data_IF_334522123645
#
_entry.id   IF_334522123645
#
_cell.length_a   1.000
_cell.length_b   1.000
_cell.length_c   1.000
_cell.angle_alpha   90.00
_cell.angle_beta   90.00
_cell.angle_gamma   90.00
#
_symmetry.space_group_name_H-M   'P 1'
#
loop_
_entity.id
_entity.type
_entity.pdbx_description
1 polymer ?
#
# COMPACT_ATOMS: atom_id res chain seq x y z
N UNK A 1 -6.85 7.30 -21.45
CA UNK A 1 -7.14 5.72 -20.64
C UNK A 1 -6.05 4.78 -20.10
N UNK A 2 -6.57 4.39 -18.91
CA UNK A 2 -5.01 3.31 -18.00
C UNK A 2 -4.77 2.52 -18.95
N UNK A 3 -3.49 2.18 -19.17
CA UNK A 3 -3.11 1.02 -19.10
C UNK A 3 -2.90 -0.36 -17.98
N UNK A 4 -4.56 -0.57 -18.25
CA UNK A 4 -4.58 -1.94 -17.32
C UNK A 4 -3.87 -3.00 -17.37
N UNK A 5 -3.36 -3.11 -18.43
CA UNK A 5 -1.99 -4.06 -18.45
C UNK A 5 -0.75 -4.12 -18.05
N UNK A 6 -0.38 -2.78 -17.63
CA UNK A 6 1.13 -1.68 -17.06
C UNK A 6 0.16 -2.10 -15.70
N UNK A 7 -0.17 -1.64 -15.03
CA UNK A 7 -1.42 -1.56 -13.85
C UNK A 7 -1.41 -3.38 -12.98
N UNK A 8 -2.17 -4.37 -13.85
CA UNK A 8 -2.00 -5.14 -13.72
C UNK A 8 -0.69 -5.92 -13.02
N UNK A 9 0.15 -6.12 -14.31
CA UNK A 9 1.50 -5.88 -14.34
C UNK A 9 2.39 -5.52 -12.91
N UNK A 10 2.73 -4.44 -12.89
CA UNK A 10 2.71 -3.99 -11.73
C UNK A 10 2.07 -4.56 -10.19
N UNK A 11 0.82 -4.65 -10.09
CA UNK A 11 0.23 -5.38 -8.83
C UNK A 11 0.63 -6.65 -8.91
N UNK A 12 0.83 -7.76 -10.09
CA UNK A 12 1.05 -9.03 -10.01
C UNK A 12 2.28 -8.73 -9.82
N UNK A 13 3.51 -8.23 -9.88
CA UNK A 13 5.12 -8.04 -9.20
C UNK A 13 5.06 -7.88 -7.79
N UNK A 14 4.08 -6.82 -7.05
CA UNK A 14 3.82 -7.15 -5.35
C UNK A 14 3.43 -8.30 -5.11
N UNK A 15 2.12 -8.32 -5.41
CA UNK A 15 1.82 -9.96 -4.66
C UNK A 15 2.92 -11.28 -5.08
N UNK A 16 3.62 -10.99 -6.00
CA UNK A 16 4.77 -12.12 -6.19
C UNK A 16 5.95 -12.02 -5.23
N UNK A 17 6.35 -10.50 -4.43
CA UNK A 17 6.96 -10.29 -3.52
C UNK A 17 6.50 -10.35 -2.49
N UNK A 18 5.35 -10.62 -2.11
CA UNK A 18 4.13 -10.44 -0.44
C UNK A 18 4.17 -11.84 -0.26
N UNK A 19 4.07 -12.78 -1.56
CA UNK A 19 3.88 -14.41 -1.35
C UNK A 19 6.15 -14.69 -0.91
N UNK A 20 6.96 -14.27 -1.69
CA UNK A 20 8.33 -14.42 -1.81
C UNK A 20 8.67 -14.14 0.03
N UNK A 21 8.26 -12.85 0.34
CA UNK A 21 8.52 -12.26 1.81
C UNK A 21 7.81 -12.85 2.94
N UNK A 22 6.72 -13.90 2.89
CA UNK A 22 6.06 -14.26 3.41
C UNK A 22 6.55 -15.03 4.67
N UNK A 23 7.10 -15.09 5.60
CA UNK A 23 7.71 -15.89 6.61
C UNK A 23 6.64 -16.97 7.41
N UNK A 24 5.94 -16.59 7.44
CA UNK A 24 4.49 -17.30 8.93
C UNK A 24 3.28 -17.23 7.74
N UNK A 25 2.57 -18.29 8.03
CA UNK A 25 1.15 -18.42 7.31
C UNK A 25 0.13 -17.17 7.42
N UNK A 26 -0.26 -16.69 8.38
CA UNK A 26 -0.90 -15.54 8.39
C UNK A 26 -0.54 -14.49 7.03
N UNK A 27 0.59 -14.12 7.40
CA UNK A 27 0.68 -13.19 5.97
C UNK A 27 1.12 -14.07 4.72
N UNK A 28 1.42 -14.85 4.57
CA UNK A 28 1.18 -15.93 3.51
C UNK A 28 -0.59 -15.95 2.62
N UNK A 29 -1.14 -16.15 4.16
CA UNK A 29 -2.97 -16.35 3.49
C UNK A 29 -3.46 -14.78 2.62
N UNK A 30 -2.86 -13.52 3.18
CA UNK A 30 -3.39 -12.63 2.72
C UNK A 30 -2.48 -12.32 1.50
N UNK A 31 -1.25 -12.48 1.27
CA UNK A 31 -0.01 -12.62 0.09
C UNK A 31 -1.01 -13.23 -0.64
N UNK A 32 -0.99 -14.64 -0.82
CA UNK A 32 -1.55 -15.63 -1.80
C UNK A 32 -3.27 -15.38 -1.99
N UNK A 33 -4.24 -14.66 -1.29
CA UNK A 33 -5.67 -13.95 -1.80
C UNK A 33 -5.15 -13.27 -2.67
N UNK A 34 -4.46 -12.01 -2.47
CA UNK A 34 -4.22 -11.18 -3.59
C UNK A 34 -3.27 -11.95 -5.05
N UNK A 35 -2.86 -12.47 -4.94
CA UNK A 35 -1.74 -13.14 -6.16
C UNK A 35 -2.60 -13.96 -7.02
N UNK A 36 -3.54 -14.55 -5.98
CA UNK A 36 -4.61 -15.49 -7.19
C UNK A 36 -5.76 -14.63 -8.07
N UNK A 37 -6.07 -13.52 -7.47
CA UNK A 37 -6.93 -12.55 -7.75
C UNK A 37 -6.60 -11.46 -8.86
N UNK A 38 -5.16 -11.15 -8.29
CA UNK A 38 -4.83 -9.68 -9.31
C UNK A 38 -4.21 -10.39 -10.95
N UNK A 39 -4.56 -11.90 -11.20
CA UNK A 39 -4.57 -12.53 -12.82
C UNK A 39 -5.46 -12.20 -13.37
N UNK A 40 -6.88 -12.23 -13.06
CA UNK A 40 -7.93 -12.03 -13.39
C UNK A 40 -9.15 -11.23 -13.70
N UNK A 41 -8.59 -10.46 -12.17
CA UNK A 41 -9.88 -9.87 -11.35
C UNK A 41 -10.44 -8.95 -12.47
N UNK A 42 -11.57 -8.43 -12.33
CA UNK A 42 -12.37 -7.76 -13.65
C UNK A 42 -11.44 -6.39 -13.06
N UNK A 43 -11.85 -5.15 -13.74
CA UNK A 43 -11.74 -4.04 -14.20
C UNK A 43 -12.65 -3.13 -13.82
N UNK A 44 -13.00 -2.48 -13.15
CA UNK A 44 -14.19 -1.47 -12.93
C UNK A 44 -14.02 0.14 -13.77
N UNK A 45 -14.80 0.50 -14.18
CA UNK A 45 -14.86 1.81 -14.35
C UNK A 45 -14.53 2.62 -13.40
N UNK A 46 -13.48 3.89 -13.67
CA UNK A 46 -13.22 4.55 -12.61
C UNK A 46 -12.26 5.85 -13.19
N UNK A 47 -11.80 7.11 -12.63
CA UNK A 47 -11.62 8.34 -12.96
C UNK A 47 -10.26 8.34 -12.32
N UNK A 48 -9.30 8.76 -12.96
CA UNK A 48 -7.70 8.77 -12.48
C UNK A 48 -7.74 10.27 -11.39
N UNK A 49 -7.14 10.48 -10.61
CA UNK A 49 -7.41 11.84 -9.60
C UNK A 49 -6.05 12.00 -9.30
N UNK A 50 -5.64 13.11 -9.07
CA UNK A 50 -4.38 14.03 -8.56
C UNK A 50 -4.49 14.42 -7.36
N UNK A 51 -3.59 14.23 -6.76
CA UNK A 51 -3.46 14.74 -4.85
C UNK A 51 -2.02 15.56 -5.35
N UNK A 52 -1.47 16.44 -4.33
CA UNK A 52 -0.49 17.36 -4.59
C UNK A 52 0.68 16.53 -3.29
N UNK A 53 0.40 15.16 -3.05
CA UNK A 53 1.55 14.34 -2.52
C UNK A 53 2.27 13.48 -3.85
N UNK A 54 1.49 13.44 -4.87
CA UNK A 54 2.33 13.32 -5.72
C UNK A 54 2.90 13.91 -7.01
N UNK A 55 3.38 15.03 -6.30
CA UNK A 55 4.61 16.06 -6.84
C UNK A 55 5.33 15.72 -6.75
N UNK A 56 5.71 14.38 -5.51
CA UNK A 56 7.08 14.18 -5.01
C UNK A 56 7.45 12.37 -5.55
N UNK A 57 6.54 12.14 -6.47
CA UNK A 57 6.51 10.75 -7.51
C UNK A 57 7.55 10.70 -7.96
N UNK A 58 8.97 11.82 -8.64
CA UNK A 58 9.98 11.42 -8.79
C UNK A 58 11.18 11.17 -7.85
N UNK A 59 11.04 11.20 -6.94
CA UNK A 59 11.72 10.55 -5.51
C UNK A 59 11.74 9.02 -5.26
N UNK A 60 10.22 8.92 -5.59
CA UNK A 60 9.79 7.06 -5.44
C UNK A 60 10.90 6.32 -6.18
N UNK A 61 11.90 5.90 -5.80
CA UNK A 61 13.14 5.02 -6.73
C UNK A 61 14.06 4.13 -6.11
N UNK A 62 13.45 3.75 -4.62
CA UNK A 62 14.26 2.95 -3.98
C UNK A 62 14.20 0.92 -5.12
N UNK A 63 13.31 0.73 -5.33
CA UNK A 63 13.25 -0.32 -5.47
C UNK A 63 12.72 -0.81 -7.07
N UNK A 64 12.99 -1.58 -7.49
CA UNK A 64 12.31 -1.88 -8.77
C UNK A 64 10.64 -2.06 -9.32
N UNK A 65 10.13 -1.93 -8.14
CA UNK A 65 8.70 -2.39 -8.06
C UNK A 65 8.17 -0.19 -7.40
N UNK A 66 9.03 0.18 -7.32
CA UNK A 66 9.15 1.73 -6.89
C UNK A 66 9.03 2.27 -7.90
N UNK A 67 10.04 2.09 -9.02
CA UNK A 67 10.34 2.75 -10.22
C UNK A 67 9.13 2.08 -11.03
N UNK A 68 8.84 0.69 -11.05
CA UNK A 68 7.30 0.69 -12.07
C UNK A 68 5.86 1.06 -11.65
N UNK A 69 6.11 1.76 -10.16
CA UNK A 69 4.66 2.45 -9.25
C UNK A 69 5.13 3.86 -10.01
N UNK A 70 5.97 4.52 -10.02
CA UNK A 70 5.77 6.11 -11.22
C UNK A 70 4.81 5.96 -12.26
N UNK A 71 5.26 4.36 -12.58
CA UNK A 71 4.26 4.73 -14.21
C UNK A 71 2.87 4.88 -14.33
N UNK A 72 3.06 4.02 -13.27
CA UNK A 72 0.86 4.18 -13.57
C UNK A 72 0.44 5.17 -12.02
N UNK A 73 1.11 5.88 -10.94
CA UNK A 73 0.72 6.11 -10.08
C UNK A 73 -0.06 7.67 -10.23
N UNK A 74 -0.29 8.76 -11.32
CA UNK A 74 -1.15 9.68 -12.20
C UNK A 74 -2.32 8.58 -12.78
N UNK A 75 -2.61 7.81 -13.14
CA UNK A 75 -3.14 6.68 -13.97
C UNK A 75 -4.92 6.46 -12.81
N UNK A 76 -3.92 6.28 -11.91
CA UNK A 76 -4.93 5.44 -10.44
C UNK A 76 -6.08 6.85 -9.64
N UNK A 77 -7.01 6.01 -9.15
CA UNK A 77 -7.73 7.62 -8.29
C UNK A 77 -7.37 7.47 -7.07
N UNK A 78 -6.67 8.28 -6.43
CA UNK A 78 -6.25 8.98 -5.50
C UNK A 78 -6.53 9.63 -4.91
N UNK A 79 -7.35 9.35 -3.15
CA UNK A 79 -8.28 10.27 -2.13
C UNK A 79 -7.57 10.52 -1.19
N UNK A 80 -8.13 11.40 -0.38
CA UNK A 80 -7.62 12.10 0.57
C UNK A 80 -7.23 10.57 1.63
N UNK A 81 -6.39 11.04 2.73
CA UNK A 81 -6.89 10.11 4.01
C UNK A 81 -8.14 10.62 5.07
N UNK A 82 -9.03 9.51 4.98
CA UNK A 82 -9.91 9.76 6.10
C UNK A 82 -9.17 10.31 7.91
N UNK A 83 -7.76 9.81 7.41
CA UNK A 83 -7.28 9.67 9.30
C UNK A 83 -6.31 11.46 9.11
N UNK A 84 -6.22 12.02 7.87
CA UNK A 84 -5.64 13.19 7.70
C UNK A 84 -6.46 14.16 6.55
N UNK A 85 -7.39 14.89 7.49
CA UNK A 85 -8.17 15.25 6.48
C UNK A 85 -7.45 16.60 5.74
N UNK A 86 -7.94 16.76 4.56
CA UNK A 86 -7.45 18.14 3.84
C UNK A 86 -5.90 18.19 4.05
N UNK A 87 -5.02 17.33 4.05
CA UNK A 87 -4.28 16.90 3.97
C UNK A 87 -3.37 16.51 2.69
N UNK A 88 -3.94 16.17 1.66
CA UNK A 88 -3.74 15.71 0.28
C UNK A 88 -2.72 16.18 -0.69
N UNK A 89 -2.16 16.84 0.16
CA UNK A 89 -0.69 16.68 -0.06
C UNK A 89 0.80 16.44 0.58
N UNK A 90 0.30 15.73 1.89
CA UNK A 90 1.52 15.19 2.47
C UNK A 90 0.96 13.85 2.84
N UNK A 91 -0.69 13.14 2.52
CA UNK A 91 -0.74 11.77 2.30
C UNK A 91 -2.34 11.16 1.58
N UNK A 92 -1.83 10.71 0.92
CA UNK A 92 -2.50 10.04 0.01
C UNK A 92 -3.09 8.40 0.43
N UNK A 93 -4.45 8.09 0.19
CA UNK A 93 -4.33 6.93 -0.60
C UNK A 93 -5.23 6.64 -1.52
N UNK A 94 -5.01 5.39 -2.32
CA UNK A 94 -5.23 4.71 -3.81
C UNK A 94 -6.08 3.58 -3.15
N UNK A 95 -7.39 3.64 -3.35
CA UNK A 95 -8.58 1.91 -2.95
C UNK A 95 -8.69 1.80 -4.39
N UNK A 96 -7.98 0.24 -4.69
CA UNK A 96 -7.45 -0.28 -5.38
C UNK A 96 -8.68 -1.22 -5.68
N UNK A 97 -9.67 -1.43 -4.10
CA UNK A 97 -11.35 -1.69 -4.62
C UNK A 97 -12.14 -1.35 -5.82
N UNK A 98 -11.83 0.14 -5.77
CA UNK A 98 -12.70 1.35 -6.53
C UNK A 98 -12.17 1.08 -8.42
N UNK A 99 -11.07 0.18 -8.63
CA UNK A 99 -10.44 -0.30 -9.65
C UNK A 99 -10.49 -1.55 -10.26
N UNK A 100 -10.32 -2.42 -9.50
CA UNK A 100 -10.69 -3.81 -9.52
C UNK A 100 -11.50 -4.19 -8.57
N UNK A 101 -12.45 -5.33 -8.82
CA UNK A 101 -13.40 -6.39 -7.92
C UNK A 101 -12.53 -7.25 -7.26
N UNK A 102 -11.88 -6.96 -6.47
CA UNK A 102 -11.52 -7.72 -5.31
C UNK A 102 -12.01 -8.27 -4.78
N UNK A 103 -12.67 -9.91 -4.08
CA UNK A 103 -13.23 -10.76 -3.55
C UNK A 103 -12.97 -10.99 -2.19
N UNK A 104 -13.28 -10.95 -0.64
CA UNK A 104 -12.78 -11.17 0.55
C UNK A 104 -11.65 -10.31 1.07
N UNK A 105 -10.94 -9.45 0.47
CA UNK A 105 -9.71 -8.86 0.22
C UNK A 105 -9.94 -7.23 0.15
N UNK A 106 -9.35 -6.49 0.69
CA UNK A 106 -9.30 -5.06 0.15
C UNK A 106 -7.82 -4.86 -0.06
N UNK A 107 -7.32 -4.07 -1.10
CA UNK A 107 -5.84 -4.14 -1.53
C UNK A 107 -6.24 -2.41 -1.79
N UNK A 108 -4.86 -1.84 -1.37
CA UNK A 108 -4.97 -0.29 -1.72
C UNK A 108 -3.50 0.23 -1.53
N UNK A 109 -2.89 1.39 -2.01
CA UNK A 109 -1.94 2.04 -1.71
C UNK A 109 -2.13 2.91 -0.53
N UNK A 110 -0.83 3.37 -0.08
CA UNK A 110 -0.58 4.51 0.75
C UNK A 110 0.71 5.86 0.41
N UNK A 111 0.10 6.61 0.22
CA UNK A 111 1.67 7.30 -0.29
C UNK A 111 1.55 8.24 0.93
N UNK A 112 2.93 8.37 1.82
CA UNK A 112 3.17 9.56 2.37
C UNK A 112 4.56 10.59 1.77
N UNK A 113 3.86 11.82 1.78
CA UNK A 113 5.14 12.54 1.70
C UNK A 113 6.47 12.74 2.62
N UNK A 114 7.60 12.91 2.51
CA UNK A 114 8.53 13.14 3.37
C UNK A 114 8.32 14.40 4.92
N UNK A 115 8.74 13.58 5.94
CA UNK A 115 8.69 14.15 6.89
C UNK A 115 6.94 14.23 7.69
N UNK A 116 6.42 13.18 7.03
CA UNK A 116 4.73 13.15 7.58
C UNK A 116 4.57 11.71 8.78
N UNK A 117 4.01 11.89 9.64
CA UNK A 117 3.43 11.30 10.60
C UNK A 117 2.11 10.24 10.45
N UNK A 118 2.03 9.06 9.38
CA UNK A 118 0.57 8.40 9.60
C UNK A 118 0.09 8.11 10.96
N UNK A 119 -1.07 8.82 11.82
CA UNK A 119 -1.84 8.65 12.88
C UNK A 119 -1.98 7.04 12.97
N UNK A 120 -1.45 7.07 14.49
CA UNK A 120 -1.75 5.48 14.83
C UNK A 120 -3.36 5.13 14.83
N UNK A 121 -3.37 3.74 14.30
CA UNK A 121 -4.91 3.30 14.00
C UNK A 121 -4.96 1.75 14.51
N UNK A 122 -5.71 1.03 14.54
CA UNK A 122 -6.61 -0.11 14.52
C UNK A 122 -7.69 -0.33 13.66
N UNK A 123 -7.52 -1.73 13.14
CA UNK A 123 -9.55 -2.29 13.19
C UNK A 123 -9.13 -3.82 12.76
N UNK A 124 -10.11 -4.34 12.61
CA UNK A 124 -10.77 -6.05 12.88
C UNK A 124 -9.75 -6.14 11.68
N UNK A 125 -9.96 -6.45 10.59
CA UNK A 125 -9.50 -7.03 9.57
C UNK A 125 -7.76 -7.05 10.05
N UNK A 126 -7.17 -8.42 9.51
CA UNK A 126 -5.62 -8.51 9.34
C UNK A 126 -4.89 -7.61 8.13
N UNK A 127 -3.98 -7.28 8.38
CA UNK A 127 -3.18 -6.47 7.00
C UNK A 127 -2.07 -6.74 7.17
N UNK A 128 -1.46 -6.78 5.47
CA UNK A 128 -0.04 -7.15 5.11
C UNK A 128 0.08 -5.49 4.44
N UNK A 129 1.07 -5.01 4.55
CA UNK A 129 1.93 -4.18 3.95
C UNK A 129 3.27 -4.75 2.82
N UNK A 130 3.73 -4.52 2.11
CA UNK A 130 4.98 -4.44 1.53
C UNK A 130 5.30 -3.01 0.95
N UNK A 131 6.45 -2.62 1.68
CA UNK A 131 7.26 -1.05 1.59
C UNK A 131 7.83 -1.19 0.27
N UNK A 132 7.19 -0.36 -0.68
CA UNK A 132 7.67 -0.34 -1.91
C UNK A 132 9.18 0.58 -2.11
N UNK A 133 8.98 1.88 -1.16
CA UNK A 133 10.03 3.22 -0.87
C UNK A 133 10.09 4.03 -0.34
N UNK A 134 10.93 4.32 0.54
CA UNK A 134 10.72 5.06 1.81
C UNK A 134 11.39 4.46 2.75
N UNK A 135 12.48 4.60 3.44
CA UNK A 135 12.56 4.01 5.00
C UNK A 135 12.02 4.98 5.91
N UNK A 136 11.01 4.31 6.82
CA UNK A 136 10.73 4.46 8.07
C UNK A 136 10.15 4.16 9.14
N UNK A 137 9.96 4.43 10.18
CA UNK A 137 9.92 3.95 11.15
C UNK A 137 8.49 3.31 11.62
N UNK A 138 8.10 2.06 11.42
CA UNK A 138 6.54 1.58 11.90
C UNK A 138 6.67 1.21 13.17
N UNK A 139 5.35 1.41 13.71
CA UNK A 139 4.71 0.71 14.65
C UNK A 139 4.07 -0.40 13.95
N UNK A 140 4.11 -1.96 14.89
CA UNK A 140 3.21 -2.76 13.94
C UNK A 140 3.44 -4.62 14.60
N UNK A 141 2.72 -5.09 14.26
CA UNK A 141 2.54 -6.78 14.74
C UNK A 141 2.58 -6.02 16.42
N UNK A 142 2.04 -6.12 16.65
CA UNK A 142 2.08 -6.17 18.44
C UNK A 142 3.05 -4.91 19.31
N UNK A 143 3.73 -4.08 18.45
CA UNK A 143 5.05 -3.73 19.51
C UNK A 143 4.56 -2.30 19.62
N UNK A 144 5.05 -2.19 20.43
CA UNK A 144 5.75 -0.98 21.57
C UNK A 144 6.04 -0.05 21.16
N UNK A 145 7.26 -0.21 20.05
CA UNK A 145 8.08 0.66 19.82
C UNK A 145 8.16 0.80 18.47
N UNK A 146 8.41 1.59 17.53
CA UNK A 146 8.42 2.07 16.34
C UNK A 146 10.00 1.70 15.56
N UNK A 147 10.02 0.21 14.79
CA UNK A 147 10.63 -0.04 14.01
C UNK A 147 11.02 0.50 12.58
N UNK A 148 12.54 0.85 12.53
CA UNK A 148 13.07 1.16 11.20
C UNK A 148 12.89 -0.28 10.07
N UNK A 149 12.34 0.13 9.25
CA UNK A 149 11.69 -0.67 8.14
C UNK A 149 11.95 -0.33 6.80
N UNK A 150 13.33 -0.90 6.31
CA UNK A 150 13.15 -0.58 4.63
C UNK A 150 12.23 -0.81 3.11
N UNK A 151 12.70 -0.56 1.89
CA UNK A 151 11.85 -0.70 1.22
C UNK A 151 11.87 -2.30 0.92
N UNK A 152 11.17 -3.18 0.50
CA UNK A 152 11.09 -4.36 0.30
C UNK A 152 10.65 -5.46 1.43
N UNK A 153 10.84 -4.82 2.47
CA UNK A 153 10.42 -5.68 3.55
C UNK A 153 8.76 -5.88 3.88
N UNK A 154 8.39 -6.41 4.35
CA UNK A 154 6.66 -7.18 5.09
C UNK A 154 6.55 -6.42 6.69
N UNK A 155 5.29 -5.74 6.37
CA UNK A 155 4.64 -5.55 7.62
C UNK A 155 3.50 -6.52 7.86
N UNK A 156 3.32 -6.95 8.92
CA UNK A 156 2.12 -8.10 9.26
C UNK A 156 1.09 -7.22 10.51
N UNK A 157 0.19 -7.16 10.59
CA UNK A 157 -0.15 -6.61 11.64
C UNK A 157 -2.01 -7.58 12.15
N UNK A 158 -1.88 -8.20 13.41
CA UNK A 158 -3.35 -8.78 13.74
C UNK A 158 -4.26 -7.72 13.87
N UNK A 159 -5.63 -8.92 13.59
CA UNK A 159 -6.58 -8.23 13.98
C UNK A 159 -6.22 -7.42 15.19
N UNK A 160 -6.48 -5.69 15.71
CA UNK A 160 -6.64 -4.78 16.14
C UNK A 160 -5.27 -4.65 16.84
N UNK A 161 -4.15 -4.99 16.10
CA UNK A 161 -2.73 -4.32 16.48
C UNK A 161 -2.73 -3.14 16.29
N UNK A 162 -2.05 -2.09 17.12
CA UNK A 162 -2.18 -0.88 17.45
C UNK A 162 -1.05 -0.39 16.20
N UNK A 163 -1.14 0.32 14.99
CA UNK A 163 0.30 0.36 13.80
C UNK A 163 -0.19 1.83 13.56
N UNK A 164 1.24 2.10 13.51
CA UNK A 164 1.08 3.76 12.33
C UNK A 164 2.35 4.24 11.96
N UNK A 165 2.93 5.22 10.94
CA UNK A 165 3.93 5.46 10.63
C UNK A 165 4.40 6.49 11.05
N UNK A 166 6.01 6.45 11.28
CA UNK A 166 6.73 8.02 11.40
C UNK A 166 7.82 8.04 10.21
N UNK A 167 7.60 8.83 8.88
CA UNK A 167 7.74 8.43 7.74
C UNK A 167 9.64 9.80 7.82
N UNK A 168 10.42 9.34 6.97
CA UNK A 168 11.74 10.36 7.37
C UNK A 168 11.55 11.30 5.99
N UNK A 169 12.84 11.64 5.47
CA UNK A 169 13.30 12.35 4.48
C UNK A 169 12.40 12.35 3.48
N UNK A 170 12.24 11.37 2.75
CA UNK A 170 11.82 10.90 1.36
C UNK A 170 10.46 10.29 1.66
N UNK A 171 9.28 10.42 0.67
CA UNK A 171 8.25 9.96 0.25
C UNK A 171 8.50 8.22 0.55
N UNK A 172 7.33 7.99 1.45
CA UNK A 172 6.96 6.45 1.45
C UNK A 172 5.74 5.82 0.59
N UNK A 173 6.07 4.68 -0.08
CA UNK A 173 4.87 4.50 -1.08
C UNK A 173 4.85 3.00 -0.08
N UNK A 174 4.02 2.31 0.39
CA UNK A 174 3.19 1.25 0.47
C UNK A 174 1.89 0.37 -0.28
N UNK A 175 2.00 -0.93 -0.33
CA UNK A 175 0.83 -1.85 -0.85
C UNK A 175 0.50 -2.22 0.54
N UNK A 176 -0.90 -1.91 1.28
CA UNK A 176 -1.57 -3.01 2.14
C UNK A 176 -2.78 -3.93 1.43
N UNK A 177 -2.41 -5.36 1.58
CA UNK A 177 -3.81 -6.25 1.68
C UNK A 177 -4.62 -6.54 3.20
N UNK A 178 -5.81 -6.12 3.18
CA UNK A 178 -6.45 -6.35 4.68
C UNK A 178 -7.48 -7.61 4.20
N UNK A 179 -7.70 -8.41 5.01
CA UNK A 179 -8.64 -9.20 4.96
C UNK A 179 -9.14 -9.87 6.23
N UNK A 180 -9.81 -11.16 6.46
CA UNK A 180 -10.79 -11.43 7.47
C UNK A 180 -11.71 -10.42 7.90
N UNK A 181 -12.98 -9.89 7.07
CA UNK A 181 -13.88 -9.05 7.32
C UNK A 181 -15.04 -9.41 8.16
N UNK A 182 -15.19 -10.33 8.53
CA UNK A 182 -15.85 -11.54 9.22
C UNK A 182 -15.96 -11.40 10.62
#
# INVERSE_FOLDING_TARGET
MTDSNTTRSFLRGVASAMVFCAEHPEPLEGAEQFLTQVVDVPLLAFDASHLGVLDSLSQVSDTGLARRFQNIASTLPWAESHRMPGMGDKAALCDLNAVFEFKGIAVGLLYLNKNVEYPQHDHAPQELYLVLSGTAAWRYGGNEDYKIVPPGNLIYNQPFDLHGVRNGGAPLVALYVLWGFD
#
